data_IF_160044274706
#
_entry.id   IF_160044274706
#
_cell.length_a   1.000
_cell.length_b   1.000
_cell.length_c   1.000
_cell.angle_alpha   90.00
_cell.angle_beta   90.00
_cell.angle_gamma   90.00
#
_symmetry.space_group_name_H-M   'P 1'
#
loop_
_entity.id
_entity.type
_entity.pdbx_description
1 polymer ?
#
# COMPACT_ATOMS: atom_id res chain seq x y z
N UNK A 1 2.40 18.96 -10.71
CA UNK A 1 2.26 17.47 -10.45
C UNK A 1 2.14 16.81 -11.99
N UNK A 2 3.47 16.12 -11.92
CA UNK A 2 3.96 15.99 -13.48
C UNK A 2 2.47 14.57 -13.60
N UNK A 3 1.96 14.65 -14.99
CA UNK A 3 0.74 14.09 -15.48
C UNK A 3 1.28 13.10 -16.25
N UNK A 4 0.22 12.95 -17.28
CA UNK A 4 1.07 12.07 -18.54
C UNK A 4 1.92 12.94 -19.50
N UNK A 5 2.47 14.00 -19.47
CA UNK A 5 3.09 14.22 -20.37
C UNK A 5 4.76 13.82 -19.90
N UNK A 6 4.87 13.04 -18.63
CA UNK A 6 6.09 12.94 -18.14
C UNK A 6 6.33 11.51 -18.59
N UNK A 7 5.72 10.53 -18.77
CA UNK A 7 5.70 9.13 -18.99
C UNK A 7 5.80 9.21 -20.61
N UNK A 8 5.27 10.25 -21.00
CA UNK A 8 5.37 10.21 -22.93
C UNK A 8 6.72 11.05 -23.14
N UNK A 9 7.40 11.93 -22.22
CA UNK A 9 8.87 11.81 -22.40
C UNK A 9 9.75 10.69 -21.67
N UNK A 10 9.62 9.54 -21.06
CA UNK A 10 10.24 8.49 -21.15
C UNK A 10 9.87 7.52 -21.94
N UNK A 11 8.94 7.23 -22.03
CA UNK A 11 8.63 6.42 -23.72
C UNK A 11 9.91 7.11 -24.76
N UNK A 12 9.55 8.19 -25.24
CA UNK A 12 10.11 8.71 -26.53
C UNK A 12 11.80 8.42 -26.69
N UNK A 13 12.41 8.24 -25.29
CA UNK A 13 13.68 8.81 -25.08
C UNK A 13 14.74 7.86 -24.58
N UNK A 14 13.96 6.72 -24.43
CA UNK A 14 14.54 5.48 -23.05
C UNK A 14 13.88 4.40 -23.64
N UNK A 15 14.17 3.38 -25.12
CA UNK A 15 13.63 2.28 -25.66
C UNK A 15 14.37 1.16 -24.90
N UNK A 16 15.70 1.44 -24.15
CA UNK A 16 16.15 0.24 -23.76
C UNK A 16 15.90 0.07 -21.84
N UNK A 17 15.10 1.54 -21.53
CA UNK A 17 14.68 1.11 -20.19
C UNK A 17 14.47 0.04 -19.97
N UNK A 18 14.52 -0.74 -18.77
CA UNK A 18 13.95 -2.17 -18.53
C UNK A 18 13.54 -2.47 -16.44
N UNK A 19 13.83 -1.21 -15.86
CA UNK A 19 13.56 -1.08 -14.45
C UNK A 19 13.19 0.37 -14.20
N UNK A 20 12.13 0.60 -13.86
CA UNK A 20 11.77 1.66 -12.69
C UNK A 20 10.67 2.27 -12.29
N UNK A 21 11.04 3.01 -11.62
CA UNK A 21 10.25 3.42 -9.96
C UNK A 21 9.91 4.87 -10.07
N UNK A 22 8.81 4.88 -9.78
CA UNK A 22 8.10 6.06 -10.01
C UNK A 22 7.04 6.22 -8.92
N UNK A 23 7.90 6.75 -7.68
CA UNK A 23 7.36 7.55 -6.55
C UNK A 23 6.82 9.01 -6.39
N UNK A 24 5.65 9.30 -6.93
CA UNK A 24 5.45 10.29 -6.66
C UNK A 24 4.24 10.91 -5.46
N UNK A 25 4.69 12.46 -5.06
CA UNK A 25 4.24 12.59 -3.40
C UNK A 25 3.73 14.40 -4.21
N UNK A 26 2.71 14.23 -2.96
CA UNK A 26 1.88 15.41 -3.37
C UNK A 26 1.90 16.12 -1.67
N UNK A 27 1.56 17.43 -1.37
CA UNK A 27 1.04 17.93 -0.20
C UNK A 27 -0.83 17.92 -0.47
N UNK A 28 -1.08 17.47 1.06
CA UNK A 28 -2.48 17.91 1.09
C UNK A 28 -2.44 19.55 1.14
N UNK A 29 -4.01 20.06 0.45
CA UNK A 29 -3.80 21.34 0.83
C UNK A 29 -5.40 21.79 0.83
N UNK A 30 -6.00 20.80 1.39
CA UNK A 30 -7.42 21.00 1.94
C UNK A 30 -6.73 21.34 3.38
N UNK A 31 -7.55 22.67 3.61
CA UNK A 31 -7.78 23.08 4.81
C UNK A 31 -8.15 22.56 5.93
N UNK A 32 -9.16 21.96 5.60
CA UNK A 32 -10.49 21.12 6.82
C UNK A 32 -9.78 20.06 6.94
N UNK A 33 -8.70 19.44 6.41
CA UNK A 33 -7.87 17.84 6.14
C UNK A 33 -7.47 18.02 7.46
N UNK A 34 -7.31 16.93 8.65
CA UNK A 34 -6.23 17.13 9.45
C UNK A 34 -4.64 16.84 8.67
N UNK A 35 -4.43 16.28 8.11
CA UNK A 35 -3.30 16.66 6.94
C UNK A 35 -2.85 18.02 6.53
N UNK A 36 -3.34 18.45 6.17
CA UNK A 36 -2.98 19.92 5.82
C UNK A 36 -1.88 20.77 6.03
N UNK A 37 -1.03 20.51 4.91
CA UNK A 37 0.49 21.03 4.63
C UNK A 37 0.93 19.28 4.14
N UNK A 38 0.78 18.32 4.92
CA UNK A 38 1.52 16.92 5.23
C UNK A 38 1.77 16.30 3.98
N UNK A 39 3.01 16.19 3.51
CA UNK A 39 3.42 15.25 2.61
C UNK A 39 2.94 13.81 2.57
N UNK A 40 2.17 13.08 1.14
CA UNK A 40 1.43 11.94 0.89
C UNK A 40 1.53 11.45 -0.15
N UNK A 41 1.82 10.23 -0.37
CA UNK A 41 1.56 9.57 -1.73
C UNK A 41 0.57 10.23 -2.82
N UNK A 42 0.97 10.22 -3.83
CA UNK A 42 -0.46 10.63 -5.16
C UNK A 42 -0.48 9.26 -5.58
N UNK A 43 -1.76 8.50 -4.91
CA UNK A 43 -2.40 7.37 -5.31
C UNK A 43 -2.92 7.24 -6.47
N UNK A 44 -3.03 8.67 -7.47
CA UNK A 44 -3.41 8.45 -8.95
C UNK A 44 -2.26 8.71 -9.88
N UNK A 45 -1.05 8.80 -9.43
CA UNK A 45 0.29 9.09 -10.49
C UNK A 45 -0.13 10.60 -11.17
N UNK A 46 -1.18 11.34 -10.81
CA UNK A 46 -1.74 12.80 -11.34
C UNK A 46 -2.01 12.37 -12.97
N UNK A 47 -2.81 11.18 -12.66
CA UNK A 47 -3.59 10.48 -14.41
C UNK A 47 -4.81 11.21 -13.44
N UNK A 48 -5.37 11.96 -14.07
CA UNK A 48 -7.18 12.62 -13.62
C UNK A 48 -7.98 10.99 -14.06
N UNK A 49 -9.17 11.35 -13.65
CA UNK A 49 -10.41 10.64 -14.43
C UNK A 49 -10.50 10.60 -16.06
N UNK A 50 -10.45 12.14 -16.58
CA UNK A 50 -10.73 12.17 -17.77
C UNK A 50 -9.65 11.00 -18.53
N UNK A 51 -8.47 11.46 -18.22
CA UNK A 51 -7.25 10.83 -18.95
C UNK A 51 -6.85 8.88 -18.48
N UNK A 52 -7.91 8.41 -17.16
CA UNK A 52 -7.96 7.25 -16.92
C UNK A 52 -8.65 6.58 -18.25
N UNK A 53 -9.92 7.73 -18.05
CA UNK A 53 -10.87 7.00 -18.94
C UNK A 53 -10.14 6.65 -20.28
N UNK A 54 -9.85 7.71 -20.72
CA UNK A 54 -8.90 7.64 -22.12
C UNK A 54 -8.50 6.42 -22.36
N UNK A 55 -7.33 6.31 -21.28
CA UNK A 55 -6.49 4.64 -21.07
C UNK A 55 -7.49 3.48 -21.50
N UNK A 56 -8.50 3.75 -20.21
CA UNK A 56 -9.58 2.85 -20.50
C UNK A 56 -10.36 2.44 -21.88
N UNK A 57 -10.42 3.32 -22.38
CA UNK A 57 -11.06 3.29 -24.11
C UNK A 57 -10.52 3.36 -25.06
N UNK A 58 -9.02 3.37 -24.93
CA UNK A 58 -8.19 3.37 -26.24
C UNK A 58 -7.03 2.76 -25.14
N UNK A 59 -6.66 1.63 -25.12
CA UNK A 59 -5.17 1.06 -24.25
C UNK A 59 -3.88 1.73 -25.21
N UNK A 60 -3.55 1.79 -26.49
CA UNK A 60 -3.14 2.58 -27.32
C UNK A 60 -2.85 4.10 -26.48
N UNK A 61 -3.63 4.52 -25.66
CA UNK A 61 -2.64 6.16 -25.55
C UNK A 61 -2.26 5.43 -23.98
N UNK A 62 -2.05 4.52 -23.39
CA UNK A 62 -1.53 4.21 -22.32
C UNK A 62 -0.18 4.35 -22.53
N UNK A 63 0.77 5.11 -21.36
CA UNK A 63 1.74 5.76 -21.24
C UNK A 63 3.04 4.55 -21.32
N UNK A 64 2.44 3.10 -20.73
CA UNK A 64 3.66 2.07 -20.53
C UNK A 64 3.71 1.04 -21.72
N UNK A 65 2.79 1.71 -23.04
CA UNK A 65 2.45 1.47 -24.32
C UNK A 65 3.91 0.92 -24.76
N UNK A 66 4.95 2.20 -24.79
CA UNK A 66 6.24 2.14 -25.62
C UNK A 66 6.86 1.07 -24.74
N UNK A 67 6.74 0.70 -23.82
CA UNK A 67 7.83 0.03 -22.52
C UNK A 67 8.39 -1.21 -22.44
N UNK A 68 9.03 -1.84 -22.64
CA UNK A 68 9.57 -3.06 -22.51
C UNK A 68 10.29 -3.70 -20.90
N UNK A 69 9.38 -3.22 -20.17
CA UNK A 69 9.60 -3.15 -17.97
C UNK A 69 10.04 -4.32 -17.47
N UNK A 70 11.20 -4.80 -17.18
CA UNK A 70 11.21 -6.35 -16.39
C UNK A 70 10.78 -5.93 -14.77
N UNK A 71 10.98 -4.48 -14.55
CA UNK A 71 10.11 -3.87 -13.06
C UNK A 71 10.02 -2.94 -13.31
N UNK A 72 8.53 -3.11 -12.73
CA UNK A 72 7.95 -1.15 -11.95
C UNK A 72 7.30 -1.15 -11.18
N UNK A 73 8.13 -0.72 -10.36
CA UNK A 73 7.35 0.31 -9.30
C UNK A 73 6.49 1.83 -9.18
N UNK A 74 5.09 1.42 -8.52
CA UNK A 74 4.35 2.86 -8.71
C UNK A 74 3.87 2.88 -7.27
N UNK A 75 3.46 4.66 -7.02
CA UNK A 75 2.68 4.81 -5.30
C UNK A 75 1.59 5.02 -6.19
N UNK A 76 0.95 3.94 -6.67
CA UNK A 76 -0.25 4.05 -7.20
C UNK A 76 -1.53 3.04 -6.70
N UNK A 77 -2.59 3.21 -5.95
CA UNK A 77 -3.44 2.31 -5.55
C UNK A 77 -3.45 0.67 -6.90
N UNK A 78 -4.51 -0.16 -5.99
CA UNK A 78 -4.60 -1.25 -7.18
C UNK A 78 -5.49 -1.09 -8.31
N UNK A 79 -6.72 -0.29 -7.37
CA UNK A 79 -7.69 -0.46 -8.81
C UNK A 79 -7.61 0.49 -9.55
N UNK A 80 -6.57 1.33 -9.84
CA UNK A 80 -6.32 2.69 -10.14
C UNK A 80 -5.15 1.75 -11.99
N UNK A 81 -3.91 0.86 -10.95
CA UNK A 81 -2.59 0.07 -11.63
C UNK A 81 -3.15 -0.49 -12.32
N UNK A 82 -4.72 -1.43 -12.13
CA UNK A 82 -4.61 -2.50 -13.45
C UNK A 82 -5.10 -1.95 -14.86
N UNK A 83 -5.65 -0.77 -14.62
CA UNK A 83 -5.86 -0.41 -16.16
C UNK A 83 -4.28 0.48 -16.72
N UNK A 84 -3.37 0.45 -16.16
CA UNK A 84 -1.97 1.50 -16.19
C UNK A 84 -1.16 -0.35 -16.93
N UNK A 85 -0.91 -1.22 -16.31
CA UNK A 85 -0.89 -2.40 -16.69
C UNK A 85 -1.20 -2.97 -18.12
N UNK A 86 -1.88 -2.65 -18.15
CA UNK A 86 -2.44 -3.69 -19.38
C UNK A 86 -1.96 -3.72 -20.83
N UNK A 87 -1.40 -3.00 -20.89
CA UNK A 87 0.13 -2.96 -22.09
C UNK A 87 1.07 -4.26 -21.97
N UNK A 88 0.97 -4.74 -20.17
CA UNK A 88 1.88 -6.12 -20.41
C UNK A 88 1.08 -7.14 -20.25
N UNK A 89 -0.24 -7.15 -20.87
CA UNK A 89 -1.00 -8.64 -20.77
C UNK A 89 -0.50 -9.40 -21.92
N UNK A 90 -0.11 -8.39 -23.05
CA UNK A 90 0.69 -8.84 -24.25
C UNK A 90 1.99 -8.94 -24.49
N UNK A 91 2.69 -8.61 -23.72
CA UNK A 91 3.95 -8.58 -23.64
C UNK A 91 4.50 -9.56 -22.72
N UNK A 92 5.93 -9.97 -22.79
CA UNK A 92 6.51 -10.77 -22.11
C UNK A 92 7.63 -10.67 -20.49
N UNK A 93 7.42 -9.53 -20.78
CA UNK A 93 8.79 -8.50 -20.09
C UNK A 93 8.78 -8.60 -19.02
N UNK A 94 7.66 -8.23 -18.42
CA UNK A 94 6.87 -7.50 -16.78
C UNK A 94 7.48 -8.83 -15.76
N UNK A 95 8.78 -9.03 -15.21
CA UNK A 95 8.65 -9.91 -13.98
C UNK A 95 8.08 -9.54 -12.56
N UNK A 96 8.34 -8.36 -12.41
CA UNK A 96 8.42 -7.47 -11.04
C UNK A 96 7.19 -6.16 -11.03
N UNK A 97 6.54 -6.33 -10.18
CA UNK A 97 5.53 -5.06 -10.02
C UNK A 97 5.83 -5.33 -8.57
N UNK A 98 5.82 -3.60 -8.00
CA UNK A 98 6.16 -2.94 -6.98
C UNK A 98 4.69 -2.29 -6.75
N UNK A 99 3.68 -2.40 -5.55
CA UNK A 99 3.37 -1.18 -5.40
C UNK A 99 3.68 -0.59 -4.05
N UNK A 100 4.04 0.37 -4.37
CA UNK A 100 4.64 1.21 -3.35
C UNK A 100 3.41 2.39 -2.23
N UNK A 101 4.00 1.63 -1.19
CA UNK A 101 3.20 2.91 -0.14
C UNK A 101 3.93 3.43 0.74
N UNK A 102 4.33 4.65 0.85
CA UNK A 102 5.31 5.35 2.26
C UNK A 102 4.65 4.68 3.52
N UNK A 103 5.86 4.08 4.01
CA UNK A 103 5.29 4.06 5.51
C UNK A 103 5.62 5.46 6.57
N UNK A 104 5.58 6.38 5.78
CA UNK A 104 5.42 7.90 6.61
C UNK A 104 3.69 8.01 6.61
N UNK A 105 3.23 7.76 5.74
CA UNK A 105 1.07 7.57 5.16
C UNK A 105 0.92 6.82 5.99
N UNK A 106 1.40 5.52 6.30
CA UNK A 106 0.72 5.05 7.18
C UNK A 106 0.44 5.35 8.20
N UNK A 107 1.00 6.18 8.82
CA UNK A 107 0.62 7.23 10.09
C UNK A 107 -0.72 7.43 9.78
N UNK A 108 -1.04 8.20 8.82
CA UNK A 108 -2.18 9.39 8.56
C UNK A 108 -3.23 8.77 7.78
N UNK A 109 -2.61 7.86 6.48
CA UNK A 109 -3.77 7.09 5.60
C UNK A 109 -3.55 5.20 5.58
N UNK A 110 -4.83 5.14 5.42
CA UNK A 110 -5.03 3.42 5.12
C UNK A 110 -4.03 2.72 4.70
N UNK A 111 -3.66 1.32 4.93
CA UNK A 111 -2.63 0.75 4.29
C UNK A 111 -3.62 0.22 2.99
N UNK A 112 -3.10 0.19 1.36
CA UNK A 112 -3.61 0.04 0.18
C UNK A 112 -3.94 -1.92 0.31
N UNK A 113 -2.80 -2.13 1.52
CA UNK A 113 -3.05 -3.63 0.90
C UNK A 113 -3.64 -4.58 2.40
N UNK A 114 -3.79 -3.60 3.14
CA UNK A 114 -4.19 -4.50 4.60
C UNK A 114 -5.35 -3.90 5.62
N UNK A 115 -6.21 -4.10 5.93
CA UNK A 115 -7.41 -3.64 6.69
C UNK A 115 -6.31 -3.31 8.08
N UNK A 116 -6.60 -1.64 8.59
CA UNK A 116 -6.51 -1.37 9.63
C UNK A 116 -7.01 -1.83 11.07
N UNK A 117 -6.52 -2.63 11.93
CA UNK A 117 -6.90 -3.07 13.22
C UNK A 117 -7.70 -2.03 13.53
N UNK A 118 -9.54 -2.02 14.09
CA UNK A 118 -9.84 -0.68 14.62
C UNK A 118 -9.64 -0.59 16.17
N UNK A 119 -9.08 0.60 16.10
CA UNK A 119 -8.36 1.23 17.36
C UNK A 119 -9.19 1.63 18.00
N UNK A 120 -10.81 1.17 17.95
CA UNK A 120 -11.91 1.45 18.76
C UNK A 120 -11.46 0.24 19.68
N UNK A 121 -10.93 -0.55 20.00
CA UNK A 121 -11.33 -1.67 21.46
C UNK A 121 -10.39 -1.05 22.58
N UNK A 122 -10.00 0.09 22.72
CA UNK A 122 -8.71 0.22 23.60
C UNK A 122 -9.32 1.59 24.66
N UNK A 123 -10.16 2.34 24.08
CA UNK A 123 -10.84 2.88 24.94
C UNK A 123 -11.75 2.43 26.16
N UNK A 124 -10.95 1.43 26.84
CA UNK A 124 -11.66 1.49 28.41
C UNK A 124 -11.98 2.93 28.95
N UNK A 125 -13.09 2.22 29.51
CA UNK A 125 -13.66 3.61 30.81
C UNK A 125 -12.83 3.81 31.91
N UNK A 126 -12.29 5.04 31.47
CA UNK A 126 -11.70 6.33 32.55
C UNK A 126 -13.37 6.87 33.05
N UNK A 127 -13.51 6.08 34.34
CA UNK A 127 -14.96 6.88 35.23
C UNK A 127 -14.19 6.87 36.63
N UNK A 128 -13.74 8.09 37.02
CA UNK A 128 -13.09 8.32 38.28
C UNK A 128 -13.56 6.97 39.60
N UNK A 129 -12.53 7.44 40.26
CA UNK A 129 -12.64 7.65 42.09
C UNK A 129 -11.32 8.10 42.57
N UNK A 130 -11.39 9.07 43.13
CA UNK A 130 -10.23 9.28 44.18
C UNK A 130 -10.83 8.48 45.64
N UNK A 131 -9.68 8.23 46.39
CA UNK A 131 -9.29 8.27 47.47
C UNK A 131 -8.57 7.22 48.65
N UNK A 132 -7.96 8.16 48.97
CA UNK A 132 -6.46 7.66 50.06
C UNK A 132 -6.58 6.62 51.30
N UNK A 133 -6.20 5.82 50.85
CA UNK A 133 -5.94 5.37 52.98
C UNK A 133 -4.70 3.84 52.62
N UNK A 134 -4.05 3.61 53.70
CA UNK A 134 -2.57 3.33 53.54
C UNK A 134 -2.73 2.15 54.43
N UNK A 135 -2.32 0.81 53.82
CA UNK A 135 -1.00 -0.55 54.30
C UNK A 135 -2.21 -1.35 55.01
N UNK A 136 -1.07 -2.21 55.35
CA UNK A 136 0.32 -3.40 55.11
C UNK A 136 0.17 -4.09 54.82
N UNK A 137 1.21 -4.84 54.54
CA UNK A 137 2.20 -6.12 54.14
C UNK A 137 1.43 -7.10 54.48
N UNK A 138 1.47 -8.21 53.47
CA UNK A 138 1.92 -9.61 53.79
C UNK A 138 2.26 -10.54 52.52
N UNK A 139 2.92 -11.01 53.20
CA UNK A 139 4.60 -11.67 52.16
C UNK A 139 3.65 -13.42 52.08
N UNK A 140 3.80 -13.98 50.65
CA UNK A 140 3.60 -15.39 50.64
C UNK A 140 3.76 -15.63 49.47
N UNK A 141 4.93 -15.98 49.17
CA UNK A 141 5.35 -17.01 48.06
C UNK A 141 4.73 -17.58 47.44
N UNK A 142 4.20 -18.15 45.95
CA UNK A 142 4.56 -19.05 45.06
C UNK A 142 4.97 -18.65 44.02
N UNK A 143 5.95 -18.76 43.63
CA UNK A 143 6.77 -18.61 41.79
C UNK A 143 6.02 -19.21 41.28
N UNK A 144 5.16 -19.34 40.34
CA UNK A 144 4.73 -20.32 39.43
C UNK A 144 5.10 -19.13 38.13
N UNK A 145 6.27 -19.58 37.69
CA UNK A 145 6.91 -19.23 36.43
C UNK A 145 5.74 -18.70 35.25
N UNK A 146 5.65 -17.93 34.52
CA UNK A 146 4.95 -17.59 33.58
C UNK A 146 5.43 -18.61 32.23
N UNK A 147 4.42 -19.54 32.05
CA UNK A 147 4.87 -20.43 30.78
C UNK A 147 5.50 -19.30 29.20
N UNK A 148 6.32 -19.05 29.14
CA UNK A 148 6.33 -18.03 28.29
C UNK A 148 6.02 -19.22 26.60
N UNK A 149 6.03 -19.92 26.52
CA UNK A 149 5.71 -20.59 25.39
C UNK A 149 4.14 -20.58 24.93
N UNK A 150 3.34 -20.06 25.31
CA UNK A 150 1.80 -19.67 24.70
C UNK A 150 1.52 -18.63 24.38
N UNK A 151 2.31 -17.29 24.51
CA UNK A 151 2.37 -16.25 24.03
C UNK A 151 2.93 -15.76 22.64
N UNK A 152 3.81 -16.69 22.06
CA UNK A 152 4.45 -16.94 20.73
C UNK A 152 3.21 -17.27 20.18
N UNK A 153 2.49 -18.67 19.88
CA UNK A 153 1.42 -18.87 18.85
C UNK A 153 0.36 -17.55 18.72
N UNK A 154 -0.16 -17.07 19.91
CA UNK A 154 -1.38 -16.65 19.93
C UNK A 154 -0.98 -15.25 19.52
N UNK A 155 0.30 -14.31 19.62
CA UNK A 155 0.65 -13.32 18.90
C UNK A 155 1.38 -13.48 17.35
N UNK A 156 1.37 -15.00 16.99
CA UNK A 156 1.62 -15.05 15.62
C UNK A 156 0.30 -15.38 15.03
N UNK A 157 -0.90 -15.78 15.88
CA UNK A 157 -2.30 -15.39 15.03
C UNK A 157 -3.06 -14.20 15.25
N UNK A 158 -2.33 -13.43 15.97
CA UNK A 158 -2.70 -11.71 16.20
C UNK A 158 -2.39 -11.01 15.08
N UNK A 159 -1.17 -11.00 14.22
CA UNK A 159 -0.81 -10.87 13.14
C UNK A 159 -1.30 -11.37 11.81
N UNK A 160 -2.02 -12.77 12.05
CA UNK A 160 -2.78 -13.33 10.64
C UNK A 160 -4.12 -12.45 10.89
N UNK A 161 -4.37 -11.71 11.69
CA UNK A 161 -5.87 -10.95 11.85
C UNK A 161 -5.60 -9.79 11.17
N UNK A 162 -4.76 -9.52 10.22
CA UNK A 162 -4.16 -8.19 9.16
C UNK A 162 -5.28 -8.99 7.69
N UNK A 163 -7.11 -8.94 7.95
CA UNK A 163 -7.57 -9.22 6.81
C UNK A 163 -6.97 -8.39 5.65
N UNK A 164 -6.20 -9.03 4.67
CA UNK A 164 -6.33 -7.92 3.20
C UNK A 164 -7.18 -7.18 2.97
N UNK A 165 -7.13 -5.99 1.62
CA UNK A 165 -8.00 -5.41 1.74
C UNK A 165 -8.51 -5.85 0.29
N UNK A 166 -9.80 -6.16 0.39
CA UNK A 166 -10.34 -6.76 -0.88
C UNK A 166 -10.07 -6.08 -2.27
N UNK A 167 -9.88 -4.98 -2.57
CA UNK A 167 -9.53 -4.39 -3.63
C UNK A 167 -7.77 -4.64 -3.85
N UNK A 168 -6.97 -4.89 -3.52
CA UNK A 168 -5.67 -5.61 -3.15
C UNK A 168 -5.52 -7.06 -3.31
N UNK A 169 -6.85 -7.68 -2.93
CA UNK A 169 -6.71 -9.23 -3.19
C UNK A 169 -7.34 -9.32 -4.51
N UNK A 170 -8.18 -8.74 -5.07
CA UNK A 170 -8.84 -8.90 -6.36
C UNK A 170 -7.89 -8.46 -7.71
N UNK A 171 -6.96 -7.48 -6.97
CA UNK A 171 -5.84 -6.98 -8.18
C UNK A 171 -4.99 -8.09 -8.12
N UNK A 172 -4.48 -8.56 -7.13
CA UNK A 172 -3.52 -9.77 -7.52
C UNK A 172 -3.85 -10.67 -7.56
N UNK A 173 -5.22 -11.44 -7.59
CA UNK A 173 -6.20 -12.64 -8.30
C UNK A 173 -6.30 -12.02 -9.67
N UNK A 174 -6.40 -10.81 -10.34
CA UNK A 174 -6.38 -10.32 -11.43
C UNK A 174 -5.07 -10.35 -11.98
N UNK A 175 -3.96 -10.03 -10.99
CA UNK A 175 -2.67 -9.79 -12.00
C UNK A 175 -1.78 -10.93 -12.59
N UNK A 176 -2.11 -11.96 -11.45
CA UNK A 176 -1.37 -13.38 -11.63
C UNK A 176 -2.86 -14.46 -12.44
N UNK A 177 -3.94 -14.37 -12.20
CA UNK A 177 -5.00 -14.84 -12.93
C UNK A 177 -4.55 -15.08 -14.32
N UNK A 178 -5.75 -16.04 -15.47
CA UNK A 178 -5.34 -16.60 -16.45
C UNK A 178 -5.85 -14.66 -17.20
N UNK A 179 -6.30 -14.07 -17.04
CA UNK A 179 -6.22 -12.61 -17.71
C UNK A 179 -5.51 -11.50 -17.02
N UNK A 180 -4.49 -12.42 -16.43
CA UNK A 180 -3.41 -11.27 -15.92
C UNK A 180 -2.11 -11.07 -16.93
N UNK A 181 -1.03 -11.11 -16.07
CA UNK A 181 0.12 -10.91 -16.62
C UNK A 181 0.95 -12.26 -16.83
N UNK A 182 1.46 -12.52 -17.63
CA UNK A 182 1.84 -13.77 -17.81
C UNK A 182 3.11 -13.95 -17.47
N UNK A 183 4.13 -12.77 -17.53
CA UNK A 183 4.97 -12.79 -17.55
C UNK A 183 5.81 -12.53 -15.63
N UNK A 184 4.59 -12.28 -15.37
CA UNK A 184 4.84 -11.54 -13.83
C UNK A 184 5.30 -12.68 -13.21
N UNK A 185 6.14 -12.74 -12.24
CA UNK A 185 6.79 -13.36 -11.24
C UNK A 185 6.41 -13.19 -9.85
N UNK A 186 6.54 -11.97 -9.60
CA UNK A 186 6.88 -11.13 -8.42
C UNK A 186 5.90 -9.71 -8.36
N UNK A 187 5.24 -9.80 -7.38
CA UNK A 187 4.07 -8.55 -6.73
C UNK A 187 5.25 -8.31 -5.36
N UNK A 188 5.10 -7.12 -5.04
CA UNK A 188 5.63 -6.72 -3.66
C UNK A 188 4.99 -5.66 -3.53
N UNK A 189 4.84 -5.09 -2.31
CA UNK A 189 4.33 -4.25 -1.20
C UNK A 189 4.51 -3.42 -0.52
N UNK A 190 4.32 -2.37 -0.52
CA UNK A 190 5.11 -1.48 1.22
C UNK A 190 6.18 -0.45 -0.02
N UNK A 191 6.85 0.35 1.53
CA UNK A 191 8.05 1.00 1.31
C UNK A 191 9.21 -0.08 1.02
N UNK A 192 10.16 0.39 0.49
CA UNK A 192 12.33 -0.38 0.93
C UNK A 192 12.65 0.81 0.93
N UNK A 193 12.63 1.64 1.66
CA UNK A 193 13.52 3.15 1.74
C UNK A 193 13.12 3.23 3.08
N UNK A 194 14.36 2.73 3.30
CA UNK A 194 14.22 3.31 5.29
C UNK A 194 14.16 4.97 5.59
#
# INVERSE_FOLDING_TARGET
VPGLDFWNRIIHRHTTLKRFVHHQRTIDIDDESPHFEEEHDLSDLAILGRELRQIKEAPSQNPLTGLNLEFIGLACVPERLKYLLLPFKSKTSLKVLHLRQSGSDLKHYASWAVEGQDRTSRQGSVASQDSMESSPWTDSSVTSLPTEMEDATVRHEAWLRHRMRNEFCRFAEWVFGPNGISSLQIMVFGDFAY
#
